data_IF_997847259541
#
_entry.id   IF_997847259541
#
_cell.length_a   1.000
_cell.length_b   1.000
_cell.length_c   1.000
_cell.angle_alpha   90.00
_cell.angle_beta   90.00
_cell.angle_gamma   90.00
#
_symmetry.space_group_name_H-M   'P 1'
#
loop_
_entity.id
_entity.type
_entity.pdbx_description
1 polymer ?
#
# COMPACT_ATOMS: atom_id res chain seq x y z
N UNK A 1 -0.64 -36.96 21.23
CA UNK A 1 -1.79 -35.78 20.96
C UNK A 1 -3.28 -35.42 21.59
N UNK A 2 -2.57 -34.50 22.53
CA UNK A 2 -4.25 -34.20 23.52
C UNK A 2 -5.05 -33.03 22.66
N UNK A 3 -5.36 -32.08 23.37
CA UNK A 3 -6.31 -31.31 22.62
C UNK A 3 -6.37 -30.18 21.67
N UNK A 4 -4.90 -30.10 21.33
CA UNK A 4 -4.21 -29.53 20.49
C UNK A 4 -4.30 -30.62 18.97
N UNK A 5 -3.99 -31.58 19.27
CA UNK A 5 -4.06 -32.52 18.28
C UNK A 5 -5.65 -32.62 17.68
N UNK A 6 -6.17 -33.29 18.66
CA UNK A 6 -7.84 -33.42 18.62
C UNK A 6 -8.34 -32.31 17.29
N UNK A 7 -8.18 -30.99 17.81
CA UNK A 7 -8.72 -29.80 17.07
C UNK A 7 -7.77 -29.24 15.90
N UNK A 8 -6.41 -29.98 15.97
CA UNK A 8 -5.42 -29.74 14.31
C UNK A 8 -5.72 -30.32 13.35
N UNK A 9 -6.43 -31.53 13.73
CA UNK A 9 -7.56 -32.57 12.54
C UNK A 9 -7.93 -31.72 11.50
N UNK A 10 -7.92 -32.44 10.35
CA UNK A 10 -8.87 -31.70 9.52
C UNK A 10 -10.15 -32.36 9.84
N UNK A 11 -11.17 -31.79 10.60
CA UNK A 11 -12.34 -32.20 10.60
C UNK A 11 -12.93 -31.46 9.77
N UNK A 12 -13.29 -32.16 8.22
CA UNK A 12 -14.16 -31.34 7.24
C UNK A 12 -15.92 -32.51 7.03
N UNK A 13 -16.69 -31.83 8.17
CA UNK A 13 -18.01 -32.50 8.14
C UNK A 13 -19.06 -31.21 8.60
N UNK A 14 -20.50 -31.26 8.35
CA UNK A 14 -21.39 -30.46 7.95
C UNK A 14 -21.80 -30.19 9.22
N UNK A 15 -21.13 -30.66 10.61
CA UNK A 15 -20.86 -29.91 12.30
C UNK A 15 -19.86 -28.42 12.46
N UNK A 16 -19.62 -28.28 11.29
CA UNK A 16 -17.91 -27.79 11.99
C UNK A 16 -18.48 -26.30 12.42
N UNK A 17 -19.52 -25.14 11.92
CA UNK A 17 -19.83 -24.49 13.14
C UNK A 17 -19.66 -24.77 14.40
N UNK A 18 -20.76 -25.70 14.71
CA UNK A 18 -20.64 -25.60 16.33
C UNK A 18 -19.22 -26.14 16.90
N UNK A 19 -18.79 -27.20 16.12
CA UNK A 19 -17.10 -27.61 16.28
C UNK A 19 -16.13 -26.02 16.65
N UNK A 20 -16.37 -25.33 15.88
CA UNK A 20 -15.23 -24.00 15.70
C UNK A 20 -15.85 -22.94 17.11
N UNK A 21 -17.21 -23.26 17.41
CA UNK A 21 -17.91 -22.51 18.81
C UNK A 21 -17.31 -23.17 20.06
N UNK A 22 -17.21 -24.48 19.84
CA UNK A 22 -16.68 -25.28 21.43
C UNK A 22 -15.27 -25.09 21.36
N UNK A 23 -14.79 -25.08 20.07
CA UNK A 23 -13.01 -24.21 20.00
C UNK A 23 -13.17 -23.32 20.64
N UNK A 24 -13.85 -22.30 20.48
CA UNK A 24 -13.87 -21.00 21.13
C UNK A 24 -13.69 -21.24 22.87
N UNK A 25 -14.79 -21.51 23.25
CA UNK A 25 -14.87 -21.83 24.61
C UNK A 25 -13.76 -22.63 25.45
N UNK A 26 -13.44 -23.39 24.19
CA UNK A 26 -12.17 -24.32 25.23
C UNK A 26 -10.94 -23.00 24.98
N UNK A 27 -10.28 -21.99 24.23
CA UNK A 27 -9.60 -21.36 24.18
C UNK A 27 -9.74 -20.26 25.62
N UNK A 28 -11.54 -19.63 25.78
CA UNK A 28 -11.88 -19.31 26.73
C UNK A 28 -10.98 -20.02 28.04
N UNK A 29 -11.51 -20.92 28.12
CA UNK A 29 -10.83 -21.86 29.93
C UNK A 29 -9.04 -22.06 29.36
N UNK A 30 -9.01 -22.26 28.29
CA UNK A 30 -7.26 -22.26 28.27
C UNK A 30 -6.58 -20.49 28.66
N UNK A 31 -7.45 -19.34 28.12
CA UNK A 31 -7.07 -18.07 28.44
C UNK A 31 -7.25 -18.29 30.52
N UNK A 32 -8.67 -18.53 31.21
CA UNK A 32 -9.50 -18.33 32.46
C UNK A 32 -8.12 -19.14 33.12
N UNK A 33 -7.62 -20.36 32.87
CA UNK A 33 -6.73 -21.48 33.14
C UNK A 33 -5.37 -20.98 33.59
N UNK A 34 -4.94 -19.78 32.50
CA UNK A 34 -3.52 -19.56 32.27
C UNK A 34 -3.58 -17.86 33.12
N UNK A 35 -4.63 -17.84 33.31
CA UNK A 35 -4.71 -16.27 34.35
C UNK A 35 -4.77 -16.88 35.69
N UNK A 36 -5.14 -17.84 36.39
CA UNK A 36 -5.15 -18.28 37.35
C UNK A 36 -3.72 -18.70 38.10
N UNK A 37 -3.53 -19.89 36.46
CA UNK A 37 -1.92 -20.17 37.13
C UNK A 37 -0.95 -20.08 35.69
N UNK A 38 0.24 -18.90 36.05
CA UNK A 38 1.00 -18.25 34.78
C UNK A 38 1.92 -19.89 34.43
N UNK A 39 2.18 -21.09 35.66
CA UNK A 39 2.65 -21.54 35.27
C UNK A 39 2.32 -22.76 33.82
N UNK A 40 1.37 -22.98 33.83
CA UNK A 40 0.59 -23.41 32.58
C UNK A 40 1.04 -22.65 31.59
N UNK A 41 1.19 -21.61 31.36
CA UNK A 41 1.38 -20.27 30.32
C UNK A 41 2.61 -20.67 29.97
N UNK A 42 3.73 -21.14 31.07
CA UNK A 42 5.13 -21.31 30.88
C UNK A 42 4.83 -23.19 29.73
N UNK A 43 4.14 -23.43 30.61
CA UNK A 43 4.14 -25.06 29.27
C UNK A 43 4.15 -25.29 28.65
N UNK A 44 2.28 -24.27 28.12
CA UNK A 44 1.98 -24.51 27.05
C UNK A 44 3.13 -23.87 25.49
N UNK A 45 3.50 -22.51 26.20
CA UNK A 45 4.85 -21.87 25.42
C UNK A 45 5.79 -23.21 24.81
N UNK A 46 6.23 -23.46 26.17
CA UNK A 46 7.50 -24.75 26.22
C UNK A 46 7.23 -25.99 25.12
N UNK A 47 5.66 -26.62 25.36
CA UNK A 47 5.42 -27.51 24.76
C UNK A 47 5.68 -26.89 22.37
N UNK A 48 5.02 -26.09 22.87
CA UNK A 48 5.02 -25.49 21.14
C UNK A 48 6.23 -25.29 20.75
N UNK A 49 7.49 -24.85 21.33
CA UNK A 49 8.67 -24.54 21.30
C UNK A 49 9.57 -25.90 21.30
N UNK A 50 8.96 -26.93 21.63
CA UNK A 50 9.69 -28.22 21.76
C UNK A 50 9.22 -29.12 20.57
N UNK A 51 8.26 -29.00 19.98
CA UNK A 51 7.35 -29.54 18.36
C UNK A 51 6.92 -28.78 17.88
N UNK A 52 7.64 -28.20 17.13
CA UNK A 52 6.89 -26.88 15.67
C UNK A 52 6.08 -28.12 14.59
N UNK A 53 6.19 -29.44 14.58
CA UNK A 53 5.39 -30.65 14.20
C UNK A 53 3.88 -30.17 14.41
N UNK A 54 3.89 -29.70 15.85
CA UNK A 54 2.89 -29.58 16.18
C UNK A 54 1.54 -27.63 15.76
N UNK A 55 2.32 -27.65 15.09
CA UNK A 55 2.16 -26.14 14.63
C UNK A 55 0.64 -26.65 13.29
N UNK A 56 -0.68 -25.77 13.66
CA UNK A 56 -2.03 -26.26 13.35
C UNK A 56 -2.61 -25.13 13.86
N UNK A 57 -3.61 -24.87 13.08
CA UNK A 57 -4.44 -23.39 13.76
C UNK A 57 -5.06 -23.26 14.74
N UNK A 58 -5.50 -24.52 15.42
CA UNK A 58 -5.60 -24.45 16.61
C UNK A 58 -4.69 -24.45 17.63
N UNK A 59 -3.83 -24.82 17.53
CA UNK A 59 -2.20 -24.15 18.45
C UNK A 59 -1.94 -22.77 18.13
N UNK A 60 -2.01 -22.01 16.72
CA UNK A 60 -2.28 -20.39 16.28
C UNK A 60 -2.62 -19.89 17.68
N UNK A 61 -4.05 -20.41 17.63
CA UNK A 61 -5.50 -19.98 18.42
C UNK A 61 -4.75 -20.07 19.62
N UNK A 62 -4.42 -20.97 20.18
CA UNK A 62 -3.76 -21.00 21.97
C UNK A 62 -3.04 -19.94 21.79
N UNK A 63 -1.99 -19.72 21.26
CA UNK A 63 -0.94 -18.97 21.56
C UNK A 63 -1.08 -17.36 20.80
N UNK A 64 -2.72 -17.20 20.47
CA UNK A 64 -3.21 -16.11 20.65
C UNK A 64 -3.70 -15.51 21.61
N UNK A 65 -4.54 -16.38 22.68
CA UNK A 65 -5.59 -16.84 23.17
C UNK A 65 -4.54 -16.14 24.93
N UNK A 66 -3.58 -17.10 25.17
CA UNK A 66 -2.25 -17.23 25.37
C UNK A 66 -1.69 -15.52 26.00
N UNK A 67 -1.53 -15.04 24.79
CA UNK A 67 -1.04 -13.83 24.36
C UNK A 67 -2.17 -12.41 25.06
N UNK A 68 -3.13 -12.93 25.16
CA UNK A 68 -4.12 -12.10 26.35
C UNK A 68 -3.23 -11.90 27.45
N UNK A 69 -2.71 -12.74 27.90
CA UNK A 69 -2.45 -12.48 29.46
C UNK A 69 -0.76 -11.72 29.14
N UNK A 70 -0.91 -10.54 29.58
CA UNK A 70 0.33 -9.50 29.40
C UNK A 70 1.31 -9.91 29.91
N UNK A 71 1.71 -11.20 30.72
CA UNK A 71 3.25 -11.70 31.27
C UNK A 71 3.52 -12.58 29.76
N UNK A 72 2.81 -12.92 29.07
CA UNK A 72 3.16 -13.96 27.90
C UNK A 72 2.45 -13.59 26.44
N UNK A 73 2.35 -11.61 26.40
CA UNK A 73 2.17 -11.38 24.65
C UNK A 73 3.18 -11.50 24.10
N UNK A 74 4.28 -10.99 24.28
CA UNK A 74 4.99 -10.49 23.55
C UNK A 74 5.58 -12.31 23.49
N UNK A 75 5.95 -13.03 24.26
CA UNK A 75 6.96 -14.11 24.01
C UNK A 75 5.68 -15.02 23.18
N UNK A 76 4.79 -15.35 23.46
CA UNK A 76 3.62 -16.22 22.62
C UNK A 76 3.45 -15.83 21.06
N UNK A 77 3.37 -14.24 20.85
CA UNK A 77 3.55 -13.63 19.19
C UNK A 77 4.84 -13.88 19.02
N UNK A 78 6.24 -13.63 20.00
CA UNK A 78 7.57 -14.48 19.44
C UNK A 78 7.40 -15.34 19.27
N UNK A 79 6.83 -16.79 19.58
CA UNK A 79 6.65 -18.13 19.19
C UNK A 79 6.47 -18.06 17.56
N UNK A 80 4.86 -17.48 17.73
CA UNK A 80 4.59 -18.00 16.52
C UNK A 80 4.87 -16.89 15.08
N UNK A 81 6.11 -15.73 15.54
CA UNK A 81 6.94 -15.02 14.53
C UNK A 81 8.27 -15.96 14.35
N UNK A 82 8.99 -16.70 14.94
CA UNK A 82 9.93 -17.41 14.93
C UNK A 82 9.73 -18.83 14.55
N UNK A 83 8.63 -19.56 14.21
CA UNK A 83 7.91 -20.26 13.80
C UNK A 83 7.71 -19.80 11.98
N UNK A 84 7.48 -19.30 11.66
CA UNK A 84 7.37 -18.36 10.29
C UNK A 84 8.17 -18.46 9.82
N UNK A 85 9.08 -17.67 10.60
CA UNK A 85 10.50 -17.05 9.66
C UNK A 85 11.46 -18.16 9.39
N UNK A 86 11.26 -19.20 10.49
CA UNK A 86 11.95 -20.28 9.58
C UNK A 86 11.47 -20.98 8.74
N UNK A 87 10.17 -21.59 8.72
CA UNK A 87 9.51 -21.91 8.16
C UNK A 87 9.78 -21.38 6.35
N UNK A 88 9.75 -20.13 6.48
CA UNK A 88 10.59 -19.05 5.29
C UNK A 88 11.83 -19.25 4.65
N UNK A 89 12.67 -19.23 5.89
CA UNK A 89 13.83 -19.12 6.05
C UNK A 89 14.39 -20.72 5.27
N UNK A 90 13.78 -22.15 5.85
CA UNK A 90 14.12 -23.42 5.68
C UNK A 90 13.92 -23.59 3.68
N UNK A 91 12.51 -22.77 3.74
CA UNK A 91 11.99 -22.58 2.29
C UNK A 91 13.17 -22.21 1.26
N UNK A 92 13.60 -21.09 1.47
CA UNK A 92 14.63 -20.11 1.10
C UNK A 92 15.85 -21.01 1.01
N UNK A 93 16.74 -21.73 1.76
CA UNK A 93 17.29 -22.32 2.08
C UNK A 93 17.60 -23.39 1.00
N UNK A 94 16.20 -24.32 1.11
CA UNK A 94 16.03 -25.23 0.39
C UNK A 94 15.84 -25.13 -0.84
N UNK A 95 15.14 -24.15 -1.69
CA UNK A 95 14.95 -23.68 -2.39
C UNK A 95 16.58 -23.26 -3.80
N UNK A 96 17.16 -23.05 -2.76
CA UNK A 96 18.59 -22.46 -3.44
C UNK A 96 19.85 -23.51 -2.89
N UNK A 97 19.25 -24.05 -2.26
CA UNK A 97 20.39 -25.09 -2.18
C UNK A 97 20.42 -26.28 -3.54
N UNK A 98 21.41 -26.28 -4.73
CA UNK A 98 21.63 -27.81 -5.17
C UNK A 98 21.71 -28.96 -5.06
N UNK A 99 22.58 -29.25 -3.50
CA UNK A 99 22.86 -30.56 -3.35
C UNK A 99 21.44 -31.11 -2.44
N UNK A 100 20.37 -30.26 -2.15
CA UNK A 100 19.14 -30.65 -1.23
C UNK A 100 18.03 -31.71 -2.31
N UNK A 101 18.10 -33.12 -2.02
CA UNK A 101 16.86 -33.97 -2.45
C UNK A 101 15.96 -33.29 -2.79
N UNK A 102 15.18 -33.19 -4.30
CA UNK A 102 13.80 -32.50 -4.61
C UNK A 102 12.56 -33.26 -3.41
N UNK A 103 12.56 -34.54 -3.03
CA UNK A 103 11.71 -34.96 -1.86
C UNK A 103 11.85 -33.93 -0.27
N UNK A 104 12.91 -33.15 0.10
CA UNK A 104 13.16 -32.41 1.21
C UNK A 104 13.02 -31.14 0.61
N UNK A 105 13.00 -31.01 -0.64
CA UNK A 105 12.39 -29.23 -1.35
C UNK A 105 11.35 -28.92 -1.39
N UNK A 106 10.38 -30.57 -1.71
CA UNK A 106 8.53 -30.58 -1.63
C UNK A 106 8.30 -30.44 -0.40
N UNK A 107 9.06 -31.25 1.12
CA UNK A 107 8.45 -31.44 1.93
C UNK A 107 8.87 -29.77 2.91
N UNK A 108 9.78 -29.06 2.20
CA UNK A 108 9.84 -27.25 3.26
C UNK A 108 9.02 -26.64 2.13
N UNK A 109 8.24 -26.92 1.53
CA UNK A 109 7.56 -26.19 0.72
C UNK A 109 6.09 -26.47 1.10
N UNK A 110 5.81 -27.73 1.53
CA UNK A 110 4.83 -28.12 2.11
C UNK A 110 4.44 -27.57 3.60
N UNK A 111 5.65 -27.73 4.42
CA UNK A 111 5.62 -27.44 5.54
C UNK A 111 4.96 -25.47 5.14
N UNK A 112 6.03 -24.30 4.65
CA UNK A 112 5.41 -23.53 4.84
C UNK A 112 4.14 -23.04 4.46
N UNK A 113 3.76 -23.64 3.36
CA UNK A 113 2.24 -23.18 3.04
C UNK A 113 1.16 -24.15 4.06
N UNK A 114 1.39 -25.22 4.85
CA UNK A 114 0.91 -25.62 5.98
C UNK A 114 1.07 -24.07 7.27
N UNK A 115 2.27 -23.72 7.58
CA UNK A 115 2.05 -22.80 8.55
C UNK A 115 1.62 -21.49 7.69
N UNK A 116 1.58 -20.53 6.73
CA UNK A 116 0.60 -19.88 6.31
C UNK A 116 -1.01 -20.03 6.36
N UNK A 117 -1.39 -21.36 5.77
CA UNK A 117 -2.71 -21.90 5.78
C UNK A 117 -3.17 -22.14 7.26
N UNK A 118 -2.34 -22.56 8.15
CA UNK A 118 -2.89 -22.23 9.47
C UNK A 118 -2.93 -20.88 10.26
N UNK A 119 -2.05 -20.17 10.20
CA UNK A 119 -2.42 -18.57 10.90
C UNK A 119 -3.46 -18.53 9.80
N UNK A 120 -3.55 -18.53 8.58
CA UNK A 120 -4.74 -18.00 8.16
C UNK A 120 -6.31 -17.97 8.40
N UNK A 121 -6.14 -19.54 8.64
CA UNK A 121 -7.62 -20.28 8.84
C UNK A 121 -7.61 -19.60 10.47
N UNK A 122 -7.02 -20.49 11.71
CA UNK A 122 -7.15 -19.24 13.24
C UNK A 122 -7.67 -18.25 12.84
N UNK A 123 -7.06 -17.16 11.71
CA UNK A 123 -7.76 -15.96 11.88
C UNK A 123 -9.17 -15.71 11.44
N UNK A 124 -9.24 -16.46 9.88
CA UNK A 124 -10.54 -16.93 9.65
C UNK A 124 -11.46 -17.20 10.64
N UNK A 125 -11.61 -18.17 11.87
CA UNK A 125 -12.08 -18.97 12.61
C UNK A 125 -12.56 -17.90 13.68
N UNK A 126 -11.73 -16.40 13.95
CA UNK A 126 -12.19 -15.54 14.95
C UNK A 126 -13.94 -14.99 15.09
N UNK A 127 -14.33 -15.49 13.53
CA UNK A 127 -15.81 -14.96 13.72
C UNK A 127 -16.88 -16.03 14.22
N UNK A 128 -16.04 -17.22 14.43
CA UNK A 128 -16.87 -18.21 15.24
C UNK A 128 -16.86 -18.57 17.11
N UNK A 129 -16.92 -16.77 17.36
CA UNK A 129 -17.09 -16.95 18.91
C UNK A 129 -15.54 -16.92 19.45
N UNK A 130 -14.53 -16.25 18.78
CA UNK A 130 -13.08 -16.36 19.07
C UNK A 130 -12.44 -15.06 19.33
N UNK A 131 -13.55 -14.09 19.68
CA UNK A 131 -13.64 -12.72 19.42
C UNK A 131 -12.33 -11.75 20.36
N UNK A 132 -12.32 -12.90 21.98
CA UNK A 132 -11.37 -12.39 22.96
C UNK A 132 -9.56 -12.23 22.41
N UNK A 133 -9.38 -13.25 21.48
CA UNK A 133 -8.30 -13.65 20.14
C UNK A 133 -7.89 -12.09 19.72
N UNK A 134 -8.96 -11.47 18.91
CA UNK A 134 -8.88 -10.64 17.61
C UNK A 134 -8.03 -9.85 18.07
N UNK A 135 -7.37 -9.07 19.50
CA UNK A 135 -6.32 -8.18 19.44
C UNK A 135 -5.29 -8.58 19.66
N UNK A 136 -4.64 -9.81 20.06
CA UNK A 136 -3.91 -10.46 19.75
C UNK A 136 -3.03 -10.95 18.13
N UNK A 137 -3.98 -11.37 17.82
CA UNK A 137 -4.28 -11.40 16.21
C UNK A 137 -3.72 -9.50 15.35
N UNK A 138 -4.40 -8.49 15.37
CA UNK A 138 -4.18 -7.11 15.55
C UNK A 138 -2.45 -7.38 15.73
N UNK A 139 -2.40 -7.38 16.39
CA UNK A 139 -1.12 -7.12 17.06
C UNK A 139 0.33 -7.83 16.39
N UNK A 140 -0.53 -9.01 16.29
CA UNK A 140 0.93 -10.22 15.35
C UNK A 140 1.09 -9.48 13.87
N UNK A 141 -0.12 -8.89 13.27
CA UNK A 141 -0.17 -8.77 12.10
C UNK A 141 0.97 -7.32 11.70
N UNK A 142 0.76 -6.59 12.70
CA UNK A 142 1.68 -5.77 12.87
C UNK A 142 3.08 -5.72 12.92
N UNK A 143 2.85 -6.71 14.20
CA UNK A 143 4.31 -6.94 14.60
C UNK A 143 5.14 -7.60 13.37
N UNK A 144 4.48 -8.54 12.52
CA UNK A 144 4.97 -9.20 11.28
C UNK A 144 5.54 -8.02 10.16
N UNK A 145 4.48 -7.15 9.81
CA UNK A 145 4.56 -5.47 8.78
C UNK A 145 6.32 -5.09 9.75
N UNK A 146 6.41 -4.93 10.85
CA UNK A 146 7.69 -4.58 11.23
C UNK A 146 8.42 -5.33 10.88
N UNK A 147 8.51 -6.59 11.04
CA UNK A 147 9.67 -7.43 10.26
C UNK A 147 10.21 -7.77 9.09
N UNK A 148 9.42 -7.45 8.55
CA UNK A 148 10.09 -7.01 6.63
C UNK A 148 11.42 -5.98 6.71
N UNK A 149 11.92 -6.84 6.49
CA UNK A 149 13.75 -6.24 5.80
C UNK A 149 13.67 -5.64 4.12
N UNK A 150 14.10 -4.71 4.66
CA UNK A 150 14.28 -3.87 3.15
C UNK A 150 15.04 -5.03 2.23
N UNK A 151 14.76 -4.47 1.08
CA UNK A 151 14.89 -5.96 0.45
C UNK A 151 14.65 -7.35 -0.38
N UNK A 152 13.78 -7.77 1.08
CA UNK A 152 13.50 -9.04 1.18
C UNK A 152 12.12 -9.29 0.68
N UNK A 153 11.46 -8.12 0.41
CA UNK A 153 10.04 -7.96 -0.30
C UNK A 153 9.42 -8.51 -1.36
N UNK A 154 10.61 -8.59 -2.02
CA UNK A 154 10.13 -9.03 -3.84
C UNK A 154 10.49 -10.71 -3.92
N UNK A 155 11.56 -11.23 -3.39
CA UNK A 155 11.68 -12.44 -4.14
C UNK A 155 11.24 -13.77 -3.83
N UNK A 156 10.54 -13.76 -2.77
CA UNK A 156 9.51 -14.73 -2.29
C UNK A 156 8.18 -14.73 -2.91
N UNK A 157 7.67 -13.60 -3.74
CA UNK A 157 5.97 -13.84 -3.35
C UNK A 157 5.68 -13.60 -4.82
N UNK A 158 6.16 -14.54 -5.91
CA UNK A 158 5.08 -14.26 -7.38
C UNK A 158 5.12 -15.06 -8.17
N UNK A 159 6.54 -16.06 -7.53
CA UNK A 159 6.51 -17.37 -8.52
C UNK A 159 6.08 -18.66 -8.04
N UNK A 160 6.17 -19.22 -6.55
CA UNK A 160 5.69 -20.06 -6.51
C UNK A 160 4.52 -20.37 -5.39
N UNK A 161 3.67 -19.41 -5.34
CA UNK A 161 2.54 -20.28 -4.41
C UNK A 161 2.87 -19.70 -2.80
N UNK A 162 3.82 -19.26 -2.32
CA UNK A 162 3.84 -18.61 -1.19
C UNK A 162 3.86 -17.11 -0.57
N UNK A 163 3.20 -17.14 0.29
CA UNK A 163 2.64 -15.48 0.15
C UNK A 163 3.85 -14.41 0.60
N UNK A 164 4.98 -14.95 1.64
CA UNK A 164 5.72 -14.51 1.80
C UNK A 164 4.91 -13.12 3.38
N UNK A 165 5.79 -12.69 4.39
CA UNK A 165 5.68 -12.37 5.24
C UNK A 165 4.64 -10.72 5.40
N UNK A 166 5.14 -9.65 4.50
CA UNK A 166 4.36 -9.22 4.01
C UNK A 166 3.15 -9.05 3.13
N UNK A 167 2.67 -9.74 2.29
CA UNK A 167 1.27 -10.27 1.77
C UNK A 167 0.44 -11.04 2.96
N UNK A 168 1.45 -12.24 3.37
CA UNK A 168 0.53 -13.07 5.03
C UNK A 168 -0.12 -11.68 5.55
N UNK A 169 0.78 -10.68 6.36
CA UNK A 169 0.75 -9.76 7.10
C UNK A 169 -0.83 -8.90 6.71
N UNK A 170 -1.04 -8.62 5.63
CA UNK A 170 -1.58 -7.87 5.02
C UNK A 170 -2.85 -8.76 5.03
N UNK A 171 -3.09 -9.97 4.58
CA UNK A 171 -3.94 -10.57 4.50
C UNK A 171 -4.29 -11.03 5.49
N UNK A 172 -3.73 -10.91 6.30
CA UNK A 172 -4.25 -11.30 8.35
C UNK A 172 -5.33 -10.09 8.32
N UNK A 173 -4.73 -9.01 8.82
CA UNK A 173 -5.13 -7.87 8.76
C UNK A 173 -6.66 -7.80 8.15
N UNK A 174 -6.37 -7.52 6.63
CA UNK A 174 -7.10 -7.75 5.63
C UNK A 174 -8.25 -8.55 5.50
N UNK A 175 -8.08 -10.10 6.63
CA UNK A 175 -9.17 -10.57 6.69
C UNK A 175 -10.08 -10.20 8.22
N UNK A 176 -9.12 -9.82 9.28
CA UNK A 176 -9.94 -9.09 10.34
C UNK A 176 -10.77 -8.04 9.97
N UNK A 177 -9.93 -7.01 9.72
CA UNK A 177 -10.70 -5.94 9.03
C UNK A 177 -12.06 -5.75 7.69
N UNK A 178 -12.26 -6.92 7.11
CA UNK A 178 -13.43 -7.44 6.14
C UNK A 178 -14.53 -8.44 7.44
N UNK A 179 -13.92 -9.13 8.49
CA UNK A 179 -15.06 -9.82 9.56
C UNK A 179 -15.78 -8.98 10.34
N UNK A 180 -14.86 -8.18 10.69
CA UNK A 180 -15.26 -7.52 12.12
C UNK A 180 -15.06 -6.21 12.40
N UNK A 181 -16.43 -5.28 11.92
CA UNK A 181 -16.89 -4.04 12.35
C UNK A 181 -15.84 -3.12 13.51
N UNK A 182 -15.89 -3.77 14.58
CA UNK A 182 -14.96 -2.99 16.02
C UNK A 182 -13.34 -3.28 15.43
N UNK A 183 -12.86 -4.00 14.92
CA UNK A 183 -11.69 -3.57 14.70
C UNK A 183 -11.45 -2.85 13.64
N UNK A 184 -11.76 -2.73 12.72
CA UNK A 184 -11.64 -1.42 11.72
C UNK A 184 -11.09 -0.15 12.18
N UNK A 185 -11.74 0.62 12.88
CA UNK A 185 -11.22 1.72 13.96
C UNK A 185 -9.79 1.42 14.03
N UNK A 186 -9.70 0.29 14.96
CA UNK A 186 -8.27 0.26 15.43
C UNK A 186 -6.91 -0.09 14.60
N UNK A 187 -7.47 -0.79 13.35
CA UNK A 187 -6.34 -1.79 12.41
C UNK A 187 -5.99 -0.11 11.53
N UNK A 188 -6.74 1.07 11.43
CA UNK A 188 -6.59 2.19 11.35
C UNK A 188 -5.89 3.06 11.69
N UNK A 189 -6.00 3.23 13.18
CA UNK A 189 -5.33 4.30 14.08
C UNK A 189 -3.98 3.35 14.29
N UNK A 190 -3.59 2.21 14.61
CA UNK A 190 -2.02 1.45 14.40
C UNK A 190 -1.62 1.58 12.86
N UNK A 191 -2.23 1.77 11.85
CA UNK A 191 -1.60 2.14 10.73
C UNK A 191 -1.19 3.88 10.73
N UNK A 192 -1.92 4.76 11.04
CA UNK A 192 -1.70 5.78 11.32
C UNK A 192 -0.38 6.27 12.67
N UNK A 193 -0.11 5.53 13.33
CA UNK A 193 0.91 5.71 14.67
C UNK A 193 1.89 5.27 14.20
N UNK A 194 1.62 3.96 13.37
CA UNK A 194 2.94 3.55 12.89
C UNK A 194 3.58 3.98 11.59
N UNK A 195 2.75 4.69 10.89
CA UNK A 195 3.15 5.93 9.52
C UNK A 195 4.02 6.71 10.20
N UNK A 196 3.64 7.36 11.36
CA UNK A 196 4.23 8.48 11.80
C UNK A 196 5.25 8.37 12.67
N UNK A 197 5.55 7.48 13.51
CA UNK A 197 6.18 6.88 14.71
C UNK A 197 7.54 6.24 13.91
N UNK A 198 7.39 5.04 12.79
CA UNK A 198 8.42 4.37 12.17
C UNK A 198 9.50 4.86 11.56
N UNK A 199 10.39 4.99 11.05
CA UNK A 199 11.49 5.00 10.12
C UNK A 199 11.04 4.62 9.27
N UNK A 200 10.81 5.15 7.56
CA UNK A 200 10.61 5.34 6.24
C UNK A 200 10.58 3.71 5.65
N UNK A 201 11.94 3.13 6.37
CA UNK A 201 12.07 1.76 5.72
C UNK A 201 10.98 0.57 6.58
N UNK A 202 10.60 0.65 7.52
CA UNK A 202 9.57 -0.03 8.47
C UNK A 202 8.11 0.59 8.24
N UNK A 203 7.91 1.75 8.06
CA UNK A 203 6.80 2.43 7.20
C UNK A 203 5.86 1.91 6.15
N UNK A 204 6.96 1.61 5.04
CA UNK A 204 6.50 1.44 3.86
C UNK A 204 5.59 0.29 3.76
N UNK A 205 5.82 -1.39 4.37
CA UNK A 205 4.81 -2.37 4.74
C UNK A 205 3.78 -1.99 4.87
N UNK A 206 3.64 -0.91 6.41
CA UNK A 206 2.33 0.02 6.79
C UNK A 206 1.51 0.29 5.64
N UNK A 207 2.16 1.64 4.81
CA UNK A 207 1.71 2.48 3.45
C UNK A 207 0.53 1.31 2.44
N UNK A 208 1.61 0.31 2.30
CA UNK A 208 0.96 -0.90 1.62
C UNK A 208 -0.07 -1.87 2.46
N UNK A 209 -0.33 -2.24 3.43
CA UNK A 209 -1.69 -2.69 4.16
C UNK A 209 -2.55 -1.05 3.85
N UNK A 210 -2.36 0.14 3.78
CA UNK A 210 -3.09 1.26 3.75
C UNK A 210 -4.05 0.92 2.85
N UNK A 211 -2.73 0.75 1.63
CA UNK A 211 -3.47 1.39 0.09
C UNK A 211 -4.17 -0.13 -0.57
N UNK A 212 -4.04 -1.56 0.58
CA UNK A 212 -4.46 -2.37 -0.35
C UNK A 212 -6.03 -2.05 0.75
N UNK A 213 -5.84 -2.36 2.00
CA UNK A 213 -7.43 -1.95 2.51
C UNK A 213 -8.00 -0.58 1.65
N UNK A 214 -7.63 0.69 1.38
CA UNK A 214 -8.20 1.70 0.20
C UNK A 214 -8.97 1.14 -1.02
N UNK A 215 -7.70 -0.44 -1.26
CA UNK A 215 -8.21 -0.62 -2.87
C UNK A 215 -9.66 -1.69 -2.90
N UNK A 216 -9.31 -2.40 -1.65
CA UNK A 216 -10.18 -3.68 -1.84
C UNK A 216 -11.64 -3.75 -0.74
N UNK A 217 -11.49 -2.39 -0.03
CA UNK A 217 -12.46 -2.16 0.86
C UNK A 217 -13.11 -0.60 1.02
N UNK A 218 -12.93 -0.14 -0.76
CA UNK A 218 -13.05 1.40 -0.57
C UNK A 218 -14.25 1.80 0.05
N UNK A 219 -15.80 1.12 -0.37
CA UNK A 219 -16.22 1.93 -0.03
C UNK A 219 -16.91 1.92 1.85
N UNK A 220 -15.82 0.40 3.09
CA UNK A 220 -16.19 0.52 4.36
C UNK A 220 -14.98 2.17 4.51
N UNK A 221 -13.64 2.00 3.75
CA UNK A 221 -12.72 3.19 4.25
C UNK A 221 -13.39 4.73 3.41
N UNK A 222 -14.45 4.94 2.76
CA UNK A 222 -14.96 5.91 3.34
C UNK A 222 -15.48 6.83 4.28
N UNK A 223 -15.47 5.71 5.52
CA UNK A 223 -16.18 5.63 6.67
C UNK A 223 -14.85 6.58 7.93
N UNK A 224 -13.89 5.99 7.18
CA UNK A 224 -12.35 6.55 7.97
C UNK A 224 -12.18 7.53 6.72
N UNK A 225 -12.43 8.81 5.97
CA UNK A 225 -11.59 9.18 5.56
C UNK A 225 -10.98 10.73 6.56
N UNK A 226 -11.69 11.04 7.80
CA UNK A 226 -11.03 11.41 8.80
C UNK A 226 -9.50 11.58 9.19
N UNK A 227 -9.32 9.84 9.34
CA UNK A 227 -8.07 9.23 9.83
C UNK A 227 -7.06 9.55 8.58
N UNK A 228 -7.35 9.65 7.96
CA UNK A 228 -6.62 9.59 6.41
C UNK A 228 -6.29 11.27 6.19
N UNK A 229 -7.14 12.28 6.40
CA UNK A 229 -6.91 13.69 6.17
C UNK A 229 -5.53 13.65 7.30
N UNK A 230 -6.10 13.38 8.71
CA UNK A 230 -5.06 13.48 10.02
C UNK A 230 -3.64 13.06 9.28
N UNK A 231 -3.55 11.60 8.67
CA UNK A 231 -2.59 11.55 8.26
C UNK A 231 -1.88 12.39 7.53
N UNK A 232 -2.63 13.11 6.62
CA UNK A 232 -1.84 14.32 5.11
C UNK A 232 -1.43 15.29 5.79
N UNK A 233 -2.31 15.80 7.27
CA UNK A 233 -1.45 16.79 7.96
C UNK A 233 0.08 16.75 8.16
N UNK A 234 0.36 15.54 8.09
CA UNK A 234 1.93 15.52 8.71
C UNK A 234 2.72 15.23 7.46
N UNK A 235 1.75 15.55 6.02
CA UNK A 235 2.76 15.29 4.68
C UNK A 235 3.86 15.87 4.57
N UNK A 236 4.01 17.16 5.04
CA UNK A 236 5.71 17.81 5.41
C UNK A 236 6.41 17.34 6.14
N UNK A 237 6.02 16.92 7.24
CA UNK A 237 6.73 16.38 7.81
C UNK A 237 7.01 14.70 7.99
N UNK A 238 6.22 13.89 7.16
CA UNK A 238 6.66 12.37 7.02
C UNK A 238 8.12 12.59 5.78
N UNK A 239 8.77 11.79 5.78
CA UNK A 239 9.88 11.53 4.49
C UNK A 239 8.94 11.67 3.00
N UNK A 240 9.84 12.35 2.56
CA UNK A 240 9.38 12.57 0.71
C UNK A 240 8.87 11.45 0.32
N UNK A 241 9.82 10.07 0.06
CA UNK A 241 9.38 9.28 -0.36
C UNK A 241 7.78 8.51 0.19
N UNK A 242 7.85 8.16 1.42
CA UNK A 242 6.68 7.90 2.35
C UNK A 242 5.51 8.94 2.01
N UNK A 243 5.82 10.00 2.02
CA UNK A 243 4.45 11.17 1.57
C UNK A 243 4.01 11.15 0.31
N UNK A 244 4.50 10.39 -0.70
CA UNK A 244 4.56 10.20 -1.97
C UNK A 244 3.12 9.27 -1.91
N UNK A 245 4.25 7.37 -1.14
CA UNK A 245 3.70 6.82 -1.30
C UNK A 245 2.29 6.53 -0.94
N UNK A 246 1.62 7.01 0.50
CA UNK A 246 0.80 7.21 1.39
C UNK A 246 -0.46 7.98 0.59
N UNK A 247 -0.14 8.92 0.01
CA UNK A 247 -1.00 9.38 -0.97
C UNK A 247 -1.57 8.33 -2.55
N UNK A 248 -0.36 8.05 -2.96
CA UNK A 248 -0.70 7.11 -3.91
C UNK A 248 -1.54 5.87 -3.08
N UNK A 249 -1.31 5.34 -2.16
CA UNK A 249 -2.17 4.70 -1.49
C UNK A 249 -3.71 4.91 -1.52
N UNK A 250 -4.05 6.12 -1.11
CA UNK A 250 -5.04 6.72 -0.61
C UNK A 250 -5.90 7.28 -2.89
N UNK A 251 -4.88 7.26 -3.45
CA UNK A 251 -5.86 7.55 -4.42
C UNK A 251 -7.23 7.11 -5.16
N UNK A 252 -6.88 5.76 -5.03
CA UNK A 252 -8.20 5.01 -5.28
C UNK A 252 -9.38 5.15 -4.67
N UNK A 253 -9.32 6.02 -3.31
CA UNK A 253 -10.53 6.35 -2.32
C UNK A 253 -11.66 7.98 -2.87
N UNK A 254 -9.86 8.90 -3.53
CA UNK A 254 -9.74 10.20 -3.81
C UNK A 254 -11.26 9.67 -4.85
N UNK A 255 -11.47 8.74 -6.03
CA UNK A 255 -12.00 8.67 -6.97
C UNK A 255 -13.53 8.50 -6.14
N UNK A 256 -13.58 8.33 -5.06
CA UNK A 256 -15.20 8.15 -4.45
C UNK A 256 -15.83 9.09 -3.54
N UNK A 257 -14.21 10.06 -3.09
CA UNK A 257 -14.54 11.29 -2.05
C UNK A 257 -14.19 12.67 -2.48
N UNK A 258 -14.66 13.51 -2.96
CA UNK A 258 -14.47 14.98 -3.30
C UNK A 258 -13.58 15.52 -1.98
N UNK A 259 -14.44 15.56 -1.02
CA UNK A 259 -13.73 15.99 -0.11
C UNK A 259 -12.20 15.73 0.31
N UNK A 260 -12.18 14.51 0.26
CA UNK A 260 -10.54 13.76 0.47
C UNK A 260 -9.42 14.39 -0.41
N UNK A 261 -10.26 14.44 -1.50
CA UNK A 261 -9.87 15.59 -2.63
C UNK A 261 -9.06 16.63 -2.57
N UNK A 262 -10.27 17.42 -2.04
CA UNK A 262 -9.92 18.61 -2.08
C UNK A 262 -9.17 19.20 -0.77
N UNK A 263 -8.93 17.87 -0.27
CA UNK A 263 -8.36 18.46 1.53
C UNK A 263 -7.24 17.60 0.94
N UNK A 264 -6.47 17.07 0.40
CA UNK A 264 -5.49 16.53 -0.34
C UNK A 264 -4.73 17.60 -1.24
N UNK A 265 -5.83 17.84 -2.20
CA UNK A 265 -5.05 19.98 -2.97
C UNK A 265 -4.50 20.06 -1.90
N UNK A 266 -5.54 21.08 -1.05
CA UNK A 266 -4.85 21.73 -0.15
C UNK A 266 -3.53 21.93 0.46
N UNK A 267 -3.78 20.41 1.47
CA UNK A 267 -2.01 19.95 1.86
C UNK A 267 -1.14 20.04 0.98
N UNK A 268 -0.77 19.36 -0.34
CA UNK A 268 -0.34 19.63 -1.41
C UNK A 268 0.23 21.34 -1.72
N UNK A 269 -0.77 21.96 -1.77
CA UNK A 269 -0.56 23.86 -2.01
C UNK A 269 0.21 23.87 -1.27
N UNK A 270 -0.26 23.63 0.32
CA UNK A 270 0.06 24.38 1.63
C UNK A 270 1.75 23.93 1.52
N UNK A 271 2.24 22.40 1.08
CA UNK A 271 3.40 21.85 1.06
C UNK A 271 4.32 22.34 -0.05
N UNK A 272 4.22 23.08 -1.40
CA UNK A 272 4.36 23.92 -2.19
C UNK A 272 5.11 24.93 -2.09
N UNK A 273 4.52 25.98 -0.83
CA UNK A 273 4.62 26.93 -0.36
C UNK A 273 5.78 26.49 0.89
N UNK A 274 6.64 25.58 0.86
CA UNK A 274 7.58 25.04 2.11
C UNK A 274 8.89 25.38 1.86
N UNK A 275 10.02 25.57 2.54
CA UNK A 275 11.50 26.24 2.15
C UNK A 275 12.18 25.00 1.81
N UNK A 276 11.41 23.41 2.30
CA UNK A 276 12.15 22.45 2.01
C UNK A 276 12.14 22.17 0.60
N UNK A 277 13.26 21.86 0.06
CA UNK A 277 13.10 21.33 -1.18
C UNK A 277 12.55 19.86 -1.13
N UNK A 278 13.02 19.01 -0.70
CA UNK A 278 12.51 17.70 -0.41
C UNK A 278 10.81 17.33 -0.46
N UNK A 279 10.38 18.26 0.51
CA UNK A 279 8.91 18.52 0.51
C UNK A 279 8.26 19.44 -0.94
N UNK A 280 9.04 20.32 -1.44
CA UNK A 280 8.57 20.85 -2.93
C UNK A 280 8.47 19.66 -3.82
N UNK A 281 9.61 18.70 -3.58
CA UNK A 281 9.64 17.31 -5.15
C UNK A 281 8.92 16.40 -4.61
N UNK A 282 8.17 15.92 -3.45
CA UNK A 282 7.42 15.51 -3.11
C UNK A 282 5.70 15.89 -3.63
N UNK A 283 5.60 17.46 -2.87
CA UNK A 283 4.57 17.67 -3.00
C UNK A 283 3.66 17.58 -4.90
N UNK A 284 5.32 18.06 -5.84
CA UNK A 284 4.83 18.15 -7.06
C UNK A 284 4.69 16.84 -7.90
N UNK A 285 5.17 15.50 -7.17
CA UNK A 285 5.37 13.99 -7.25
C UNK A 285 4.05 13.84 -7.33
N UNK A 286 3.36 14.08 -6.32
CA UNK A 286 1.41 14.19 -5.57
C UNK A 286 0.88 14.58 -6.61
N UNK A 287 0.93 16.12 -7.24
CA UNK A 287 -0.11 16.92 -8.30
C UNK A 287 0.12 15.76 -9.66
N UNK A 288 1.36 15.67 -9.69
CA UNK A 288 1.32 14.75 -11.16
C UNK A 288 0.65 13.38 -10.62
N UNK A 289 0.72 12.75 -10.43
CA UNK A 289 -0.17 11.06 -9.73
C UNK A 289 -1.09 11.08 -9.24
N UNK A 290 -1.56 12.54 -9.30
CA UNK A 290 -3.32 12.93 -8.72
C UNK A 290 -4.08 13.16 -10.29
N UNK A 291 -3.52 13.90 -11.18
CA UNK A 291 -3.47 14.06 -12.27
C UNK A 291 -3.44 12.75 -13.30
N UNK A 292 -2.33 11.92 -13.34
CA UNK A 292 -2.33 10.39 -13.94
C UNK A 292 -3.78 9.73 -13.62
N UNK A 293 -3.77 9.34 -11.85
CA UNK A 293 -4.65 8.68 -11.57
C UNK A 293 -6.10 9.09 -12.37
N UNK A 294 -6.53 10.31 -12.37
CA UNK A 294 -7.67 10.61 -12.58
C UNK A 294 -7.78 10.48 -14.51
N UNK A 295 -6.90 10.72 -15.38
CA UNK A 295 -6.91 10.22 -16.78
C UNK A 295 -7.00 8.59 -16.91
N UNK A 296 -6.60 7.90 -15.95
CA UNK A 296 -6.53 6.36 -15.85
C UNK A 296 -7.92 5.98 -15.63
N UNK A 297 -8.65 6.79 -14.64
CA UNK A 297 -9.98 5.97 -14.44
C UNK A 297 -10.40 6.38 -15.64
N UNK A 298 -10.57 7.56 -16.36
CA UNK A 298 -11.47 7.72 -17.39
C UNK A 298 -11.54 6.72 -18.36
N UNK A 299 -10.30 6.09 -18.42
CA UNK A 299 -9.84 5.03 -19.95
C UNK A 299 -10.64 3.65 -19.50
N UNK A 300 -10.28 3.66 -18.15
CA UNK A 300 -10.95 2.63 -17.49
C UNK A 300 -12.30 2.11 -17.42
N UNK A 301 -13.22 3.73 -17.04
CA UNK A 301 -14.47 3.50 -17.02
C UNK A 301 -14.73 3.54 -18.46
N UNK A 302 -14.12 4.03 -19.87
CA UNK A 302 -14.52 4.10 -21.14
C UNK A 302 -14.39 2.28 -21.74
N UNK A 303 -13.54 1.44 -21.09
CA UNK A 303 -13.58 0.02 -21.42
C UNK A 303 -14.99 -0.68 -20.84
N UNK A 304 -15.29 -0.28 -19.49
CA UNK A 304 -16.74 -0.97 -18.89
C UNK A 304 -17.95 -1.00 -19.22
N UNK A 305 -18.06 0.74 -19.57
CA UNK A 305 -19.44 1.17 -20.00
C UNK A 305 -19.83 0.53 -21.52
N UNK A 306 -19.02 0.13 -22.47
CA UNK A 306 -19.57 -0.04 -23.84
C UNK A 306 -20.26 -1.75 -23.83
N UNK A 307 -20.67 -2.30 -23.04
CA UNK A 307 -21.15 -3.80 -22.98
C UNK A 307 -22.73 -3.65 -22.11
N UNK A 308 -22.84 -2.89 -21.51
CA UNK A 308 -24.19 -2.79 -20.65
C UNK A 308 -25.08 -1.61 -20.50
N UNK A 309 -25.24 -1.05 -21.80
CA UNK A 309 -26.33 0.25 -21.99
C UNK A 309 -27.39 -0.59 -22.63
N UNK A 310 -27.98 -1.79 -22.54
CA UNK A 310 -29.43 -1.66 -23.11
C UNK A 310 -30.76 -1.66 -21.58
N UNK A 311 -31.29 -0.24 -22.01
CA UNK A 311 -32.89 0.26 -21.75
C UNK A 311 -33.13 -0.48 -20.29
N UNK A 312 -33.08 0.60 -19.03
CA UNK A 312 -33.88 0.95 -18.30
C UNK A 312 -34.29 2.71 -17.58
N UNK A 313 -34.92 3.22 -18.10
CA UNK A 313 -35.43 4.10 -17.34
C UNK A 313 -35.81 3.92 -15.83
N UNK A 314 -35.40 4.82 -14.90
CA UNK A 314 -35.73 5.15 -13.55
C UNK A 314 -35.45 6.36 -13.36
N UNK A 315 -36.64 7.25 -12.62
CA UNK A 315 -36.04 8.56 -12.02
C UNK A 315 -35.97 8.80 -10.85
N UNK A 316 -34.78 7.73 -10.14
CA UNK A 316 -34.14 8.15 -9.12
C UNK A 316 -32.96 7.48 -8.74
N UNK A 317 -31.91 7.91 -9.57
CA UNK A 317 -30.66 7.27 -9.35
C UNK A 317 -30.22 7.94 -8.58
N UNK A 318 -29.68 7.71 -7.40
CA UNK A 318 -28.28 8.14 -6.37
C UNK A 318 -27.35 7.76 -6.99
N UNK A 319 -27.02 8.74 -8.19
CA UNK A 319 -26.02 9.05 -9.01
C UNK A 319 -24.91 8.79 -7.85
N UNK A 320 -24.16 7.66 -7.97
CA UNK A 320 -22.80 7.15 -7.55
C UNK A 320 -21.54 7.14 -8.83
N UNK A 321 -21.68 8.22 -9.75
CA UNK A 321 -21.37 8.46 -10.73
C UNK A 321 -19.97 8.79 -9.79
N UNK A 322 -19.05 8.15 -10.91
CA UNK A 322 -17.58 8.55 -10.27
C UNK A 322 -17.14 9.94 -10.13
N UNK A 323 -17.32 10.34 -9.30
CA UNK A 323 -17.51 12.29 -9.29
C UNK A 323 -15.89 12.67 -9.68
N UNK A 324 -15.32 11.96 -10.35
CA UNK A 324 -13.64 12.24 -10.81
C UNK A 324 -14.06 13.89 -11.23
N UNK A 325 -13.83 14.87 -11.03
CA UNK A 325 -13.82 16.44 -11.67
C UNK A 325 -13.11 15.94 -12.75
N UNK A 326 -14.11 16.09 -14.27
CA UNK A 326 -13.21 16.08 -15.27
C UNK A 326 -11.80 17.09 -15.31
N UNK A 327 -11.12 16.92 -15.15
CA UNK A 327 -9.75 17.97 -15.75
C UNK A 327 -9.09 18.91 -14.63
N UNK A 328 -8.34 17.98 -13.81
CA UNK A 328 -7.30 18.12 -12.59
C UNK A 328 -6.16 18.95 -13.04
N UNK A 329 -5.98 18.89 -13.97
CA UNK A 329 -4.68 19.29 -14.95
C UNK A 329 -4.90 20.80 -15.27
N UNK A 330 -6.26 21.50 -15.34
CA UNK A 330 -6.68 22.65 -15.96
C UNK A 330 -6.68 23.33 -14.26
N UNK A 331 -7.49 22.94 -13.33
CA UNK A 331 -7.50 23.15 -11.94
C UNK A 331 -5.84 23.13 -11.04
N UNK A 332 -5.24 21.97 -11.45
CA UNK A 332 -3.56 22.44 -10.78
C UNK A 332 -2.75 23.08 -11.85
N UNK A 333 -3.02 23.92 -12.91
CA UNK A 333 -2.40 24.43 -13.84
C UNK A 333 -1.80 25.86 -12.99
N UNK A 334 -2.00 26.39 -12.32
CA UNK A 334 -1.89 27.45 -11.35
C UNK A 334 -0.15 27.50 -10.76
N UNK A 335 -0.46 26.01 -9.81
CA UNK A 335 0.65 24.91 -8.88
C UNK A 335 1.36 24.67 -10.00
N UNK A 336 1.33 23.76 -11.01
CA UNK A 336 1.97 23.17 -11.72
C UNK A 336 2.91 24.50 -12.68
N UNK A 337 2.42 26.28 -12.74
CA UNK A 337 2.72 26.72 -13.62
C UNK A 337 4.38 27.65 -12.29
N UNK A 338 3.79 27.18 -11.07
CA UNK A 338 4.38 27.50 -9.90
C UNK A 338 5.52 26.77 -10.09
N UNK A 339 5.44 25.52 -10.10
CA UNK A 339 6.38 24.58 -10.10
C UNK A 339 7.63 25.03 -11.01
N UNK A 340 7.65 25.57 -12.50
CA UNK A 340 8.47 26.01 -13.50
C UNK A 340 9.59 26.86 -13.02
N UNK A 341 8.84 27.98 -11.81
CA UNK A 341 9.88 28.92 -11.01
C UNK A 341 10.39 28.66 -10.00
N UNK A 342 10.56 27.12 -9.64
CA UNK A 342 11.26 26.21 -8.61
C UNK A 342 12.68 25.95 -8.70
N UNK A 343 13.56 25.23 -8.13
CA UNK A 343 14.41 24.61 -8.72
C UNK A 343 14.60 23.37 -9.47
N UNK A 344 15.65 23.14 -10.57
CA UNK A 344 15.55 22.06 -11.38
C UNK A 344 14.54 21.03 -10.66
N UNK A 345 15.62 20.17 -9.33
CA UNK A 345 14.44 19.19 -9.10
C UNK A 345 13.20 19.03 -9.56
N UNK A 346 12.38 20.18 -9.46
CA UNK A 346 11.16 20.29 -9.21
C UNK A 346 10.69 20.26 -10.59
N UNK A 347 11.32 20.90 -11.39
CA UNK A 347 11.24 21.33 -12.86
C UNK A 347 11.48 19.88 -13.27
N UNK A 348 12.27 18.98 -13.34
CA UNK A 348 12.45 17.45 -13.58
C UNK A 348 11.16 16.79 -13.25
N UNK A 349 10.79 16.77 -12.34
CA UNK A 349 9.63 16.39 -11.70
C UNK A 349 8.40 16.13 -12.89
N UNK A 350 8.16 17.47 -12.91
CA UNK A 350 6.95 18.34 -13.97
C UNK A 350 7.27 17.77 -15.21
N UNK A 351 8.50 17.79 -15.65
CA UNK A 351 8.59 17.29 -17.04
C UNK A 351 8.66 15.53 -16.97
N UNK A 352 9.23 15.27 -16.50
CA UNK A 352 8.97 13.43 -16.24
C UNK A 352 7.11 13.19 -16.12
N UNK A 353 6.45 14.17 -15.61
CA UNK A 353 5.25 13.56 -15.09
C UNK A 353 4.77 14.17 -16.53
N UNK A 354 4.80 15.21 -16.91
CA UNK A 354 4.12 15.40 -18.09
C UNK A 354 4.25 14.49 -19.39
N UNK A 355 5.59 14.24 -19.98
CA UNK A 355 5.54 13.05 -20.59
C UNK A 355 4.81 11.67 -20.40
N UNK A 356 4.63 10.95 -18.64
CA UNK A 356 4.36 10.25 -18.38
C UNK A 356 2.68 10.59 -18.80
N UNK A 357 1.95 11.60 -18.63
CA UNK A 357 0.81 11.88 -18.80
C UNK A 357 -0.10 11.43 -20.32
N UNK A 358 1.30 11.99 -21.57
CA UNK A 358 0.89 12.53 -22.60
C UNK A 358 0.93 10.94 -23.27
N UNK A 359 1.97 10.54 -22.65
CA UNK A 359 2.01 8.70 -22.71
C UNK A 359 0.84 8.22 -22.59
N UNK A 360 0.08 8.61 -21.57
CA UNK A 360 -1.43 7.88 -21.12
C UNK A 360 -2.26 8.13 -21.81
N UNK A 361 -2.46 9.57 -22.00
CA UNK A 361 -3.65 10.03 -22.57
C UNK A 361 -2.84 11.08 -24.00
N UNK A 362 -2.52 10.87 -24.66
CA UNK A 362 -1.99 11.59 -26.03
C UNK A 362 -3.06 12.55 -26.36
N UNK A 363 -4.12 12.56 -26.17
CA UNK A 363 -4.73 13.89 -26.58
C UNK A 363 -4.76 15.06 -25.45
N UNK A 364 -4.06 15.05 -24.58
CA UNK A 364 -3.52 15.68 -23.53
C UNK A 364 -2.07 16.74 -24.35
N UNK A 365 -1.81 15.96 -25.38
CA UNK A 365 -0.33 16.81 -25.90
C UNK A 365 -0.16 17.77 -26.12
N UNK A 366 -2.14 18.41 -27.22
CA UNK A 366 -2.00 20.13 -27.40
C UNK A 366 -2.49 20.85 -25.89
N UNK A 367 -3.08 20.36 -25.11
CA UNK A 367 -2.57 21.48 -23.96
C UNK A 367 -1.57 21.75 -22.60
N UNK A 368 -0.56 20.24 -23.02
CA UNK A 368 0.38 20.15 -22.18
C UNK A 368 1.39 20.97 -23.20
N UNK A 369 1.56 20.94 -24.18
CA UNK A 369 2.49 21.89 -25.02
C UNK A 369 1.64 23.33 -24.97
N UNK A 370 0.65 23.82 -24.75
CA UNK A 370 0.30 25.58 -24.53
C UNK A 370 0.54 25.89 -23.32
N UNK A 371 0.74 24.88 -22.26
CA UNK A 371 1.10 25.15 -20.87
C UNK A 371 2.69 25.63 -20.91
N UNK A 372 3.46 24.41 -21.34
CA UNK A 372 4.94 24.56 -21.74
C UNK A 372 5.69 25.75 -22.84
N UNK A 373 4.55 25.92 -23.27
CA UNK A 373 5.06 26.77 -24.59
C UNK A 373 5.62 28.21 -24.12
N UNK A 374 5.07 28.99 -23.05
CA UNK A 374 5.49 30.41 -22.75
C UNK A 374 6.82 29.96 -22.25
N UNK A 375 6.54 28.52 -21.45
CA UNK A 375 8.25 28.65 -20.76
C UNK A 375 9.17 28.44 -21.26
N UNK A 376 9.39 27.41 -22.49
CA UNK A 376 10.26 27.23 -23.29
C UNK A 376 10.69 28.37 -24.13
N UNK A 377 9.82 29.26 -24.91
CA UNK A 377 9.91 30.39 -25.57
C UNK A 377 11.12 31.51 -24.97
N UNK A 378 11.44 30.98 -23.62
CA UNK A 378 12.53 32.17 -22.88
C UNK A 378 13.64 31.32 -22.92
N UNK A 379 13.82 30.23 -23.22
CA UNK A 379 15.00 29.49 -23.57
C UNK A 379 15.45 29.53 -24.99
N UNK A 380 15.10 29.93 -26.16
CA UNK A 380 14.48 29.45 -27.70
C UNK A 380 14.25 30.77 -28.57
N UNK A 381 15.47 31.17 -29.12
CA UNK A 381 15.43 32.43 -29.92
C UNK A 381 14.57 32.15 -31.67
N UNK A 382 13.97 32.10 -32.03
CA UNK A 382 13.62 32.09 -33.69
C UNK A 382 14.57 33.38 -34.72
N UNK A 383 15.10 33.74 -33.97
CA UNK A 383 15.30 34.90 -35.21
C UNK A 383 16.97 34.86 -35.21
N UNK A 384 17.54 34.13 -34.87
CA UNK A 384 19.51 33.74 -35.36
C UNK A 384 19.35 32.67 -34.95
N UNK A 385 19.21 32.02 -36.76
CA UNK A 385 19.51 30.18 -36.56
C UNK A 385 19.21 29.30 -35.67
N UNK A 386 17.91 29.44 -34.87
CA UNK A 386 17.13 28.53 -33.73
C UNK A 386 18.54 28.22 -32.61
N UNK A 387 18.72 29.90 -32.03
CA UNK A 387 19.52 28.86 -31.07
C UNK A 387 18.88 29.07 -29.92
N UNK A 388 19.79 28.03 -29.39
CA UNK A 388 19.21 27.54 -27.56
C UNK A 388 19.96 28.52 -26.44
N UNK A 389 19.32 29.40 -25.65
CA UNK A 389 20.44 30.40 -24.85
C UNK A 389 20.49 29.07 -23.87
N UNK A 390 21.43 28.44 -23.42
CA UNK A 390 22.15 27.41 -22.74
C UNK A 390 22.49 28.23 -21.67
N UNK A 391 23.29 29.53 -21.87
CA UNK A 391 23.67 30.28 -20.49
C UNK A 391 22.62 30.51 -19.34
N UNK A 392 21.29 31.09 -20.38
CA UNK A 392 19.96 31.36 -19.62
C UNK A 392 19.76 30.15 -18.50
N UNK A 393 20.17 29.02 -18.69
CA UNK A 393 19.91 27.69 -17.83
C UNK A 393 20.96 27.45 -16.44
N UNK A 394 21.86 28.10 -16.78
CA UNK A 394 22.65 28.00 -15.30
C UNK A 394 23.20 29.48 -14.59
N UNK A 395 22.68 29.13 -13.31
CA UNK A 395 23.19 30.45 -12.19
C UNK A 395 24.60 30.07 -11.58
N UNK A 396 24.99 30.81 -11.73
CA UNK A 396 26.63 31.13 -10.65
C UNK A 396 26.06 31.81 -9.25
N UNK A 397 26.54 30.92 -8.23
CA UNK A 397 26.12 31.31 -7.14
C UNK A 397 27.55 30.64 -6.33
N UNK A 398 28.13 31.54 -5.37
CA UNK A 398 29.25 31.36 -4.67
C UNK A 398 30.40 30.77 -5.28
N UNK A 399 30.21 31.12 -6.76
CA UNK A 399 31.55 30.33 -7.49
C UNK A 399 31.14 28.75 -8.00
N UNK A 400 29.84 28.34 -7.62
CA UNK A 400 29.74 27.18 -8.28
C UNK A 400 28.38 27.23 -9.30
N UNK A 401 28.56 26.47 -10.21
CA UNK A 401 27.66 26.49 -11.05
C UNK A 401 26.40 25.62 -11.19
N UNK A 402 25.25 26.16 -10.51
CA UNK A 402 23.85 25.59 -10.32
C UNK A 402 23.10 25.71 -11.46
N UNK A 403 22.52 24.38 -12.23
CA UNK A 403 21.66 24.16 -12.81
C UNK A 403 20.21 24.91 -12.77
N UNK A 404 19.73 26.00 -13.27
CA UNK A 404 18.52 26.57 -12.85
C UNK A 404 17.36 25.93 -13.94
N UNK A 405 17.64 25.50 -15.21
CA UNK A 405 17.06 24.43 -15.88
C UNK A 405 16.95 23.42 -16.27
N UNK A 406 16.74 22.56 -16.06
CA UNK A 406 17.11 21.41 -16.89
C UNK A 406 16.58 20.74 -18.25
N UNK A 407 17.37 21.70 -19.31
CA UNK A 407 16.98 22.20 -20.49
C UNK A 407 16.38 20.88 -21.74
N UNK A 408 17.37 19.44 -20.93
CA UNK A 408 17.29 18.73 -21.78
C UNK A 408 16.02 17.95 -21.45
N UNK A 409 15.36 17.89 -20.39
CA UNK A 409 14.05 17.84 -20.17
C UNK A 409 13.01 17.75 -20.39
N UNK A 410 12.97 19.44 -20.18
CA UNK A 410 12.14 20.47 -21.38
C UNK A 410 12.07 19.66 -22.53
N UNK A 411 13.08 19.56 -23.43
CA UNK A 411 13.27 19.55 -25.08
C UNK A 411 12.49 18.12 -24.61
N UNK A 412 13.23 17.03 -24.43
CA UNK A 412 12.50 15.87 -23.94
C UNK A 412 10.99 15.80 -24.11
N UNK A 413 10.45 16.47 -23.11
CA UNK A 413 9.04 16.22 -23.02
C UNK A 413 8.28 17.13 -23.91
N UNK A 414 9.32 18.25 -24.62
CA UNK A 414 8.15 18.61 -26.11
C UNK A 414 8.32 17.87 -27.10
N UNK A 415 9.27 16.77 -27.49
CA UNK A 415 9.89 15.94 -28.27
C UNK A 415 8.88 15.26 -28.48
N UNK A 416 8.24 14.18 -26.78
CA UNK A 416 7.67 13.51 -26.95
C UNK A 416 5.91 13.99 -26.77
N UNK A 417 5.57 15.22 -27.13
CA UNK A 417 4.66 15.38 -27.10
C UNK A 417 4.54 15.28 -28.71
N UNK A 418 5.31 16.30 -29.86
CA UNK A 418 5.38 16.41 -31.35
C UNK A 418 5.53 14.92 -31.92
N UNK A 419 5.97 14.01 -30.91
CA UNK A 419 6.16 12.51 -32.01
C UNK A 419 4.86 12.07 -31.67
N UNK A 420 4.11 11.94 -30.67
CA UNK A 420 2.93 11.66 -30.96
C UNK A 420 1.46 12.09 -30.82
N UNK A 421 1.51 13.50 -31.24
CA UNK A 421 1.11 14.14 -32.26
C UNK A 421 0.51 13.41 -33.67
N UNK A 422 -0.80 13.47 -34.06
CA UNK A 422 -0.95 12.29 -35.34
C UNK A 422 -0.57 13.46 -36.36
N UNK A 423 0.31 12.98 -37.07
CA UNK A 423 0.73 13.58 -38.25
C UNK A 423 -0.48 13.82 -39.31
N UNK A 424 -1.02 14.82 -39.21
CA UNK A 424 -2.35 15.21 -40.36
C UNK A 424 -1.30 14.87 -42.02
N UNK A 425 -1.45 13.62 -42.05
CA UNK A 425 -1.29 13.15 -43.36
C UNK A 425 -2.75 13.97 -44.80
N UNK A 426 -2.30 15.33 -44.34
CA UNK A 426 -3.17 16.73 -45.33
C UNK A 426 -2.74 17.61 -45.25
N UNK A 427 -1.90 17.40 -45.79
CA UNK A 427 -0.71 18.44 -47.05
C UNK A 427 0.13 17.94 -47.20
N UNK A 428 -0.04 17.26 -48.10
CA UNK A 428 1.31 17.21 -49.69
C UNK A 428 0.25 17.22 -50.96
#
# INVERSE_FOLDING_TARGET
>A
GGVVGFFGSKAETRVASVLRQIEGTVLLHVNFAVKQDPSLGQEVVALVKSDLGAFNHFTVAVLFSVARVRKFGENSLGILRTALLTAYNDYRLSKDCKWLPDELKEESFQHVKLVEKSLLRAVSECRYGREHVVPSVIQFGFMLLESVEEGRSNELSDSNGVLGIEKLSIKILGTLFEVHDMTRNEIIEQCKFRILSLKCAKSKPVVRLLGYLVQRYSLIMLEFVHHLKELLDYFTFMEGDISCFLVSAVIPLIKFSRDLQDYTILVIRKAMFRREDSVRVAATKVITDLILAEKQAKRDSSFTFQDSLSQASSSQQTEMSCIVRGNLFNELNGLLQRCLYQQAKVKEVVYDGLVKLVLIDPSSGGPVLDFLMPHFLRFFRQDKDFQLEITSCIKVEGGKFIIEEPLDRLLLCISWILLLQPHNSSDR
#
